data_IF_233156650034
#
_entry.id   IF_233156650034
#
_cell.length_a   1.000
_cell.length_b   1.000
_cell.length_c   1.000
_cell.angle_alpha   90.00
_cell.angle_beta   90.00
_cell.angle_gamma   90.00
#
_symmetry.space_group_name_H-M   'P 1'
#
loop_
_entity.id
_entity.type
_entity.pdbx_description
1 polymer ?
#
# COMPACT_ATOMS: atom_id res chain seq x y z
N UNK A 1 0.51 44.19 -15.47
CA UNK A 1 1.21 43.73 -13.90
C UNK A 1 1.74 41.95 -14.84
N UNK A 2 2.55 41.92 -13.73
CA UNK A 2 3.63 40.43 -14.30
C UNK A 2 2.63 39.46 -13.53
N UNK A 3 2.39 38.60 -14.51
CA UNK A 3 1.79 37.04 -14.49
C UNK A 3 2.71 36.16 -14.04
N UNK A 4 3.66 35.67 -12.72
CA UNK A 4 4.05 35.12 -12.31
C UNK A 4 3.76 34.15 -11.62
N UNK A 5 2.73 33.19 -12.54
CA UNK A 5 3.01 31.64 -11.52
C UNK A 5 3.68 31.18 -12.80
N UNK A 6 4.75 31.28 -12.36
CA UNK A 6 5.72 29.52 -12.26
C UNK A 6 5.34 28.94 -11.38
N UNK A 7 4.21 28.35 -12.02
CA UNK A 7 3.56 26.87 -10.92
C UNK A 7 4.35 25.57 -11.30
N UNK A 8 5.77 26.03 -10.72
CA UNK A 8 6.43 24.33 -10.78
C UNK A 8 5.77 23.36 -10.67
N UNK A 9 5.89 22.51 -12.17
CA UNK A 9 5.84 21.11 -11.83
C UNK A 9 6.55 20.43 -11.07
N UNK A 10 5.98 20.03 -9.92
CA UNK A 10 6.31 19.48 -8.52
C UNK A 10 6.25 17.90 -9.73
N UNK A 11 7.63 17.53 -9.95
CA UNK A 11 7.68 16.22 -10.83
C UNK A 11 7.03 15.47 -9.55
N UNK A 12 5.80 14.73 -10.78
CA UNK A 12 4.73 13.88 -9.79
C UNK A 12 5.83 12.86 -9.56
N UNK A 13 6.06 12.40 -8.75
CA UNK A 13 6.68 10.96 -7.93
C UNK A 13 5.38 10.26 -8.48
N UNK A 14 6.23 9.41 -9.36
CA UNK A 14 5.66 8.43 -10.34
C UNK A 14 5.16 6.84 -9.25
N UNK A 15 4.62 7.59 -8.27
CA UNK A 15 4.77 6.82 -7.12
C UNK A 15 2.82 5.65 -7.60
N UNK A 16 2.69 4.85 -7.69
CA UNK A 16 1.40 4.20 -7.98
C UNK A 16 1.01 4.00 -5.93
N UNK A 17 1.52 4.53 -5.10
CA UNK A 17 0.95 4.78 -4.15
C UNK A 17 1.23 6.08 -2.98
N UNK A 18 0.40 6.12 -1.96
CA UNK A 18 0.59 7.04 -1.17
C UNK A 18 0.73 6.75 0.28
N UNK A 19 0.81 7.03 0.95
CA UNK A 19 1.10 7.56 2.24
C UNK A 19 0.15 6.48 3.30
N UNK A 20 -0.08 5.80 3.98
CA UNK A 20 -1.16 5.24 4.71
C UNK A 20 -1.69 3.98 3.77
N UNK A 21 -0.90 3.65 2.49
CA UNK A 21 -1.65 2.63 1.83
C UNK A 21 -1.26 1.41 2.40
N UNK A 22 -2.05 0.34 2.33
CA UNK A 22 -2.10 -0.99 2.96
C UNK A 22 -1.58 -1.95 1.93
N UNK A 23 -0.27 -2.13 1.65
CA UNK A 23 0.02 -3.29 0.81
C UNK A 23 0.48 -4.68 0.97
N UNK A 24 0.77 -5.57 -0.48
CA UNK A 24 1.45 -6.56 0.30
C UNK A 24 2.67 -6.87 -0.88
N UNK A 25 3.72 -7.81 -0.18
CA UNK A 25 4.63 -7.97 -0.95
C UNK A 25 3.83 -8.54 -2.42
N UNK A 26 4.50 -8.31 -3.25
CA UNK A 26 4.72 -9.54 -4.82
C UNK A 26 5.88 -10.12 -4.30
N UNK A 27 4.96 -11.96 -4.00
CA UNK A 27 5.39 -13.08 -4.38
C UNK A 27 6.73 -13.12 -3.83
N UNK A 28 7.03 -13.33 -2.66
CA UNK A 28 8.06 -13.62 -2.27
C UNK A 28 8.15 -14.88 -2.40
N UNK A 29 8.15 -15.72 -3.24
CA UNK A 29 8.23 -17.45 -3.08
C UNK A 29 8.99 -18.20 -2.05
N UNK A 30 9.55 -17.47 -1.14
CA UNK A 30 10.58 -18.30 -0.23
C UNK A 30 10.04 -17.54 1.71
N UNK A 31 9.38 -16.43 1.16
CA UNK A 31 8.67 -16.03 2.56
C UNK A 31 7.43 -15.78 2.18
N UNK A 32 6.22 -16.57 3.00
CA UNK A 32 4.88 -16.52 2.45
C UNK A 32 4.46 -15.37 3.46
N UNK A 33 4.73 -13.90 3.10
CA UNK A 33 4.65 -13.22 4.19
C UNK A 33 2.81 -12.53 3.54
N UNK A 34 1.91 -12.86 3.64
CA UNK A 34 0.84 -12.46 3.49
C UNK A 34 0.58 -11.29 4.62
N UNK A 35 1.27 -10.52 5.18
CA UNK A 35 1.15 -9.91 5.68
C UNK A 35 1.18 -8.10 5.34
N UNK A 36 0.13 -7.68 5.58
CA UNK A 36 -0.26 -5.91 5.05
C UNK A 36 0.50 -5.38 5.69
N UNK A 37 1.38 -4.49 4.98
CA UNK A 37 1.80 -3.66 5.16
C UNK A 37 1.29 -2.11 4.98
N UNK A 38 1.65 -0.95 5.91
CA UNK A 38 1.02 0.10 6.36
C UNK A 38 2.02 1.07 5.67
N UNK A 39 2.16 1.48 4.52
CA UNK A 39 3.10 2.65 4.05
C UNK A 39 3.05 4.29 4.57
N UNK A 40 4.23 4.44 5.23
CA UNK A 40 4.00 6.07 6.35
C UNK A 40 5.05 6.87 4.85
N UNK A 41 6.03 6.89 4.52
CA UNK A 41 6.78 7.93 4.07
C UNK A 41 7.74 7.40 2.59
N UNK A 42 7.67 8.44 2.01
CA UNK A 42 8.55 7.89 0.48
C UNK A 42 9.37 8.82 0.48
N UNK A 43 10.49 8.33 -0.03
CA UNK A 43 11.94 9.00 0.51
C UNK A 43 12.49 9.40 -1.23
N UNK A 44 11.69 9.30 -1.93
CA UNK A 44 12.19 8.85 -3.15
C UNK A 44 12.29 8.03 -4.01
N UNK A 45 12.90 6.71 -3.46
CA UNK A 45 12.98 5.60 -3.62
C UNK A 45 12.36 4.12 -3.19
N UNK A 46 12.32 4.81 -1.84
CA UNK A 46 11.87 3.69 -1.40
C UNK A 46 10.94 3.85 -0.06
N UNK A 47 9.65 3.00 0.62
CA UNK A 47 8.53 3.25 0.81
C UNK A 47 9.15 2.90 2.30
N UNK A 48 8.90 3.86 3.41
CA UNK A 48 9.18 3.33 4.77
C UNK A 48 8.00 2.56 5.17
N UNK A 49 7.66 1.78 6.52
CA UNK A 49 6.85 0.95 6.23
C UNK A 49 6.91 1.09 8.04
N UNK A 50 5.28 0.13 8.56
CA UNK A 50 5.10 0.05 10.01
C UNK A 50 5.97 -1.43 10.13
N UNK A 51 6.11 -2.25 8.88
CA UNK A 51 6.85 -3.51 8.96
C UNK A 51 7.92 -3.89 9.68
N UNK A 52 8.29 -4.49 9.82
CA UNK A 52 9.78 -5.10 10.56
C UNK A 52 11.18 -5.35 9.60
N UNK A 53 10.18 -5.06 8.07
CA UNK A 53 11.10 -4.54 6.88
C UNK A 53 11.96 -3.57 6.88
N UNK A 54 11.12 -2.60 7.39
CA UNK A 54 11.57 -1.18 7.58
C UNK A 54 11.49 -0.36 6.30
N UNK A 55 11.79 -0.99 5.73
CA UNK A 55 11.48 0.08 4.09
C UNK A 55 11.46 -1.01 2.61
N UNK A 56 10.39 -0.93 2.02
CA UNK A 56 10.12 -1.37 0.92
C UNK A 56 10.45 -0.75 -0.71
N UNK A 57 10.47 -1.40 -1.87
CA UNK A 57 10.29 -1.22 -3.25
C UNK A 57 9.10 -1.00 -3.86
N UNK A 58 8.76 0.17 -4.61
CA UNK A 58 7.35 -0.11 -5.18
C UNK A 58 7.63 -1.50 -6.30
N UNK A 59 8.08 -1.73 -6.63
CA UNK A 59 8.60 -2.99 -7.40
C UNK A 59 8.44 -4.31 -7.17
N UNK A 60 8.27 -4.25 -5.28
CA UNK A 60 8.25 -5.44 -4.69
C UNK A 60 6.89 -5.82 -4.18
N UNK A 61 5.85 -4.47 -4.23
CA UNK A 61 4.93 -4.01 -3.24
C UNK A 61 4.01 -4.11 -4.47
N UNK A 62 2.64 -4.63 -4.29
CA UNK A 62 1.35 -4.23 -4.66
C UNK A 62 0.37 -4.15 -3.73
N UNK A 63 -0.82 -3.20 -4.34
CA UNK A 63 -2.25 -3.14 -3.66
C UNK A 63 -3.14 -4.58 -3.04
N UNK A 64 -3.00 -4.79 -1.45
CA UNK A 64 -3.79 -5.64 -0.58
C UNK A 64 -5.23 -5.68 -1.56
N UNK A 65 -5.49 -6.87 -1.65
CA UNK A 65 -7.07 -7.35 -2.72
C UNK A 65 -7.89 -7.28 -1.21
N UNK A 66 -9.08 -7.10 -1.94
CA UNK A 66 -10.12 -6.77 -0.51
C UNK A 66 -10.29 -8.04 0.53
N UNK A 67 -9.78 -9.27 -0.15
CA UNK A 67 -9.99 -10.43 0.59
C UNK A 67 -8.66 -10.81 1.75
N UNK A 68 -7.15 -9.96 1.32
CA UNK A 68 -6.61 -10.32 2.09
C UNK A 68 -6.86 -8.77 3.51
N UNK A 69 -7.32 -8.06 2.83
CA UNK A 69 -7.73 -6.88 3.85
C UNK A 69 -8.96 -7.31 4.89
N UNK A 70 -10.05 -8.21 4.45
CA UNK A 70 -10.74 -8.62 5.10
C UNK A 70 -9.98 -9.82 6.41
N UNK A 71 -9.13 -10.54 5.44
CA UNK A 71 -8.41 -11.77 6.14
C UNK A 71 -7.55 -11.71 7.45
N UNK A 72 -7.43 -9.83 8.06
CA UNK A 72 -6.59 -9.07 8.86
C UNK A 72 -7.58 -8.68 9.61
N UNK A 73 -8.47 -8.12 9.43
CA UNK A 73 -9.56 -7.78 10.20
C UNK A 73 -10.18 -9.13 10.63
N UNK A 74 -9.77 -10.16 11.84
CA UNK A 74 -10.74 -10.88 12.27
C UNK A 74 -12.10 -10.75 12.02
N UNK A 75 -12.75 -11.33 10.88
CA UNK A 75 -14.28 -11.40 10.60
C UNK A 75 -14.66 -11.62 11.51
N UNK A 76 -15.28 -10.25 12.26
CA UNK A 76 -16.53 -10.37 13.07
C UNK A 76 -17.94 -10.92 12.00
N UNK A 77 -18.11 -12.31 12.24
CA UNK A 77 -19.25 -13.14 11.95
C UNK A 77 -20.31 -12.71 10.75
N UNK A 78 -20.64 -11.48 11.24
CA UNK A 78 -21.56 -10.55 10.46
C UNK A 78 -20.88 -10.67 9.18
N UNK A 79 -19.56 -10.33 8.91
CA UNK A 79 -18.90 -10.18 7.58
C UNK A 79 -18.81 -11.31 6.60
N UNK A 80 -18.59 -12.38 7.60
CA UNK A 80 -18.82 -13.41 6.72
C UNK A 80 -19.89 -14.00 5.89
N UNK A 81 -20.62 -13.64 6.84
CA UNK A 81 -22.63 -13.96 6.68
C UNK A 81 -22.93 -13.53 5.18
N UNK A 82 -22.23 -12.10 4.70
CA UNK A 82 -22.48 -11.51 3.37
C UNK A 82 -21.59 -12.06 2.07
N UNK A 83 -20.74 -12.59 2.06
CA UNK A 83 -19.93 -13.08 1.35
C UNK A 83 -20.14 -14.40 0.56
N UNK A 84 -21.28 -15.07 1.49
CA UNK A 84 -21.39 -16.20 0.73
C UNK A 84 -22.51 -16.71 0.38
N UNK A 85 -23.93 -15.21 0.05
CA UNK A 85 -25.11 -15.40 -0.76
C UNK A 85 -25.38 -14.23 -1.64
N UNK A 86 -24.06 -14.42 -2.48
CA UNK A 86 -23.60 -13.87 -4.09
C UNK A 86 -22.82 -14.82 -4.47
#
# INVERSE_FOLDING_TARGET
MKSNLAQAATPYNDSNFIAEDVVVLKKLDLLCVKELITLKSFDGQYWETDHHIGRVSEKVIRSATPSELFHKRRLDEIELSIAEVS
#
